data_IF_244821946791
#
_entry.id   IF_244821946791
#
_cell.length_a   1.000
_cell.length_b   1.000
_cell.length_c   1.000
_cell.angle_alpha   90.00
_cell.angle_beta   90.00
_cell.angle_gamma   90.00
#
_symmetry.space_group_name_H-M   'P 1'
#
loop_
_entity.id
_entity.type
_entity.pdbx_description
1 polymer ?
#
# COMPACT_ATOMS: atom_id res chain seq x y z
N UNK A 1 -11.17 1.23 -8.00
CA UNK A 1 -11.25 0.62 -6.58
C UNK A 1 -10.22 1.64 -5.89
N UNK A 2 -8.84 2.00 -6.09
CA UNK A 2 -8.03 2.86 -5.19
C UNK A 2 -8.90 4.32 -5.11
N UNK A 3 -9.08 4.98 -5.61
CA UNK A 3 -9.83 6.50 -5.16
C UNK A 3 -11.07 6.45 -4.39
N UNK A 4 -12.11 5.00 -4.62
CA UNK A 4 -13.19 5.04 -3.59
C UNK A 4 -13.16 4.85 -2.74
N UNK A 5 -11.57 3.89 -2.34
CA UNK A 5 -11.03 3.27 -0.81
C UNK A 5 -10.52 4.95 -0.30
N UNK A 6 -9.98 5.48 -0.90
CA UNK A 6 -9.44 6.62 -0.16
C UNK A 6 -10.02 7.93 -0.19
N UNK A 7 -11.51 7.82 -0.90
CA UNK A 7 -12.73 8.61 -0.74
C UNK A 7 -13.23 8.51 0.59
N UNK A 8 -13.29 7.05 1.07
CA UNK A 8 -14.03 6.81 2.06
C UNK A 8 -13.15 6.74 3.33
N UNK A 9 -11.77 6.51 3.13
CA UNK A 9 -11.12 7.05 4.28
C UNK A 9 -10.96 8.08 4.55
N UNK A 10 -10.52 9.22 3.64
CA UNK A 10 -11.32 11.13 3.91
C UNK A 10 -12.53 11.42 4.55
N UNK A 11 -13.74 10.91 4.18
CA UNK A 11 -14.92 11.15 4.80
C UNK A 11 -14.74 10.84 6.07
N UNK A 12 -13.98 9.62 6.61
CA UNK A 12 -14.07 9.19 8.05
C UNK A 12 -13.24 10.39 9.11
N UNK A 13 -12.19 10.72 8.78
CA UNK A 13 -11.38 12.06 9.32
C UNK A 13 -11.49 13.03 9.28
N UNK A 14 -11.16 13.80 10.19
CA UNK A 14 -11.14 15.13 10.06
C UNK A 14 -9.82 15.73 9.17
N UNK A 15 -10.32 16.97 9.26
CA UNK A 15 -9.12 17.28 8.26
C UNK A 15 -7.85 17.63 8.68
N UNK A 16 -7.63 17.82 10.34
CA UNK A 16 -6.69 18.12 10.82
C UNK A 16 -6.04 16.10 11.28
N UNK A 17 -6.48 14.86 11.38
CA UNK A 17 -6.41 13.70 11.31
C UNK A 17 -6.46 13.13 10.28
N UNK A 18 -6.35 13.60 9.88
CA UNK A 18 -5.99 12.93 7.78
C UNK A 18 -4.97 12.13 7.63
N UNK A 19 -3.73 12.79 7.92
CA UNK A 19 -2.02 12.03 7.71
C UNK A 19 -2.60 10.91 8.76
N UNK A 20 -2.84 10.65 10.04
CA UNK A 20 -3.17 9.34 10.28
C UNK A 20 -4.03 8.43 10.12
N UNK A 21 -4.95 9.00 9.77
CA UNK A 21 -6.27 8.05 8.79
C UNK A 21 -5.34 7.14 7.94
N UNK A 22 -4.80 7.62 6.74
CA UNK A 22 -4.40 6.96 5.99
C UNK A 22 -3.14 6.25 6.55
N UNK A 23 -2.01 6.86 7.09
CA UNK A 23 -1.05 6.48 8.14
C UNK A 23 -1.26 4.63 8.59
N UNK A 24 -2.71 4.83 9.45
CA UNK A 24 -3.27 3.56 9.98
C UNK A 24 -4.27 3.00 9.08
N UNK A 25 -4.40 3.58 7.83
CA UNK A 25 -4.81 2.36 7.17
C UNK A 25 -4.19 2.00 6.15
N UNK A 26 -3.41 2.58 5.64
CA UNK A 26 -1.63 1.69 4.87
C UNK A 26 -0.82 0.52 6.19
N UNK A 27 -0.86 1.40 7.10
CA UNK A 27 -0.41 -0.02 8.57
C UNK A 27 -1.36 -0.76 8.54
N UNK A 28 -2.46 -1.15 8.51
CA UNK A 28 -3.37 -2.06 8.27
C UNK A 28 -2.97 -2.58 7.30
N UNK A 29 -3.62 -2.25 5.89
CA UNK A 29 -3.52 -2.96 5.24
C UNK A 29 -1.69 -3.47 4.78
N UNK A 30 -0.65 -3.15 5.22
CA UNK A 30 0.63 -4.31 5.45
C UNK A 30 0.88 -5.21 6.92
N UNK A 31 -0.12 -4.83 7.56
CA UNK A 31 -0.33 -5.91 8.42
C UNK A 31 -1.62 -7.36 7.86
N UNK A 32 -2.72 -6.41 7.21
CA UNK A 32 -3.07 -7.99 6.60
C UNK A 32 -2.42 -8.43 5.12
N UNK A 33 -1.17 -7.69 4.44
CA UNK A 33 -0.69 -8.38 3.48
C UNK A 33 0.20 -9.25 3.89
N UNK A 34 1.36 -9.10 5.18
CA UNK A 34 2.08 -9.72 6.29
C UNK A 34 1.35 -10.93 6.33
N UNK A 35 0.16 -11.35 7.14
CA UNK A 35 -0.72 -12.27 7.76
C UNK A 35 -1.26 -12.88 6.60
N UNK A 36 -1.46 -12.40 5.47
CA UNK A 36 -2.23 -13.30 3.72
C UNK A 36 -0.61 -14.27 3.52
N UNK A 37 0.37 -13.43 3.42
CA UNK A 37 2.05 -14.26 3.22
C UNK A 37 2.03 -14.96 4.14
N UNK A 38 1.93 -14.95 5.24
CA UNK A 38 2.07 -16.22 6.45
C UNK A 38 1.39 -17.19 6.47
N UNK A 39 0.00 -17.10 5.93
CA UNK A 39 -0.66 -18.19 5.72
C UNK A 39 -0.70 -18.75 4.08
N UNK A 40 -0.37 -18.14 3.11
CA UNK A 40 0.43 -18.53 2.01
C UNK A 40 1.06 -19.34 2.17
N UNK A 41 2.21 -19.28 2.67
CA UNK A 41 3.74 -19.94 3.06
C UNK A 41 3.37 -21.14 3.89
N UNK A 42 2.58 -21.07 4.80
CA UNK A 42 1.73 -22.10 5.59
C UNK A 42 1.56 -23.02 5.01
N UNK A 43 0.76 -23.09 3.82
CA UNK A 43 -0.61 -23.53 2.91
C UNK A 43 0.83 -24.17 2.45
N UNK A 44 1.49 -23.55 1.60
CA UNK A 44 2.93 -24.22 0.88
C UNK A 44 3.58 -25.19 1.73
N UNK A 45 4.13 -24.96 2.74
CA UNK A 45 4.98 -25.57 3.73
C UNK A 45 4.43 -26.77 4.04
N UNK A 46 3.33 -26.81 4.33
CA UNK A 46 2.36 -28.31 4.59
C UNK A 46 2.27 -29.30 3.47
N UNK A 47 2.21 -28.91 2.04
CA UNK A 47 2.10 -29.52 1.12
C UNK A 47 3.32 -30.20 0.98
N UNK A 48 4.05 -28.87 0.83
CA UNK A 48 5.96 -29.40 0.21
C UNK A 48 6.33 -30.61 1.24
N UNK A 49 5.74 -30.66 2.83
CA UNK A 49 6.43 -31.44 3.48
C UNK A 49 5.65 -32.94 3.30
N UNK A 50 4.49 -33.11 2.56
CA UNK A 50 3.68 -34.13 1.80
C UNK A 50 4.44 -34.54 0.77
N UNK A 51 5.45 -34.07 -0.05
CA UNK A 51 6.00 -34.23 -1.56
C UNK A 51 4.76 -34.29 -2.31
N UNK A 52 3.95 -33.05 -2.09
CA UNK A 52 2.53 -32.69 -2.92
C UNK A 52 3.13 -31.19 -3.19
N UNK A 53 4.27 -30.25 -4.21
CA UNK A 53 4.23 -29.38 -4.22
C UNK A 53 3.20 -28.43 -5.05
N UNK A 54 2.87 -29.38 -6.20
CA UNK A 54 1.78 -28.76 -7.25
C UNK A 54 0.47 -28.35 -6.19
N UNK A 55 -0.19 -29.21 -5.70
CA UNK A 55 -1.01 -29.02 -4.33
C UNK A 55 -1.09 -28.11 -3.70
N UNK A 56 0.32 -27.67 -3.20
CA UNK A 56 0.40 -26.36 -2.30
C UNK A 56 0.22 -25.69 -3.12
N UNK A 57 0.60 -25.01 -4.38
CA UNK A 57 0.64 -23.82 -5.76
C UNK A 57 -0.73 -23.62 -5.42
N UNK A 58 -1.98 -24.81 -6.20
CA UNK A 58 -3.41 -24.89 -6.22
C UNK A 58 -3.63 -23.83 -4.75
N UNK A 59 -3.53 -24.46 -3.68
CA UNK A 59 -3.73 -24.50 -2.39
C UNK A 59 -3.63 -22.73 -2.20
N UNK A 60 -2.65 -22.24 -2.90
CA UNK A 60 -2.24 -20.92 -2.44
C UNK A 60 -3.13 -20.08 -3.66
N UNK A 61 -3.48 -20.51 -4.96
CA UNK A 61 -3.95 -20.19 -5.97
C UNK A 61 -5.65 -19.31 -5.20
N UNK A 62 -6.05 -20.81 -4.32
CA UNK A 62 -7.34 -20.93 -4.17
C UNK A 62 -7.49 -19.67 -3.47
N UNK A 63 -6.54 -19.95 -2.10
CA UNK A 63 -6.47 -18.45 -1.23
C UNK A 63 -6.85 -17.10 -1.46
N UNK A 64 -5.55 -17.24 -2.53
CA UNK A 64 -5.75 -15.91 -3.25
C UNK A 64 -6.66 -15.41 -4.13
N UNK A 65 -7.34 -16.65 -4.21
CA UNK A 65 -9.32 -16.00 -5.01
C UNK A 65 -9.93 -15.73 -4.26
N UNK A 66 -10.39 -17.00 -2.73
CA UNK A 66 -11.53 -16.44 -2.55
C UNK A 66 -11.46 -16.14 -1.23
N UNK A 67 -10.07 -15.51 -1.03
CA UNK A 67 -9.81 -14.30 0.24
C UNK A 67 -10.64 -12.96 0.03
N UNK A 68 -10.34 -12.35 -1.18
CA UNK A 68 -10.76 -10.86 -1.63
C UNK A 68 -12.39 -11.06 -2.15
N UNK A 69 -12.73 -12.51 -2.92
CA UNK A 69 -14.66 -12.82 -2.94
C UNK A 69 -15.21 -12.28 -1.73
N UNK A 70 -14.54 -13.60 -0.81
CA UNK A 70 -15.36 -13.38 0.20
C UNK A 70 -15.60 -12.51 1.59
N UNK A 71 -14.06 -11.33 1.32
CA UNK A 71 -14.14 -9.56 1.41
C UNK A 71 -15.07 -9.27 0.87
N UNK A 72 -15.40 -9.05 -0.26
CA UNK A 72 -16.20 -8.01 -1.59
C UNK A 72 -17.73 -8.47 -0.76
N UNK A 73 -18.08 -9.74 -1.23
CA UNK A 73 -19.58 -10.30 -0.62
C UNK A 73 -19.57 -9.31 0.93
N UNK A 74 -18.68 -9.67 1.64
CA UNK A 74 -18.68 -9.05 3.33
C UNK A 74 -19.19 -7.18 2.93
N UNK A 75 -18.17 -6.99 2.46
CA UNK A 75 -18.56 -5.51 1.81
C UNK A 75 -19.58 -4.86 1.19
N UNK A 76 -20.47 -5.99 0.75
CA UNK A 76 -21.64 -5.89 -0.09
C UNK A 76 -22.80 -5.10 1.36
N UNK A 77 -22.76 -5.96 2.55
CA UNK A 77 -24.17 -5.98 3.45
C UNK A 77 -23.20 -4.92 5.03
N UNK A 78 -21.59 -4.65 4.81
CA UNK A 78 -21.09 -3.80 5.47
C UNK A 78 -21.16 -2.48 5.40
N UNK A 79 -20.78 -2.12 4.08
CA UNK A 79 -20.67 -0.57 3.33
C UNK A 79 -22.47 -0.37 3.47
N UNK A 80 -22.11 0.41 4.02
CA UNK A 80 -23.57 1.36 3.96
C UNK A 80 -22.68 2.68 3.13
N UNK A 81 -23.31 3.02 2.00
CA UNK A 81 -23.06 4.40 1.77
C UNK A 81 -23.47 5.69 2.90
N UNK A 82 -22.64 6.23 3.55
CA UNK A 82 -23.14 7.40 3.92
C UNK A 82 -23.92 8.14 2.96
N UNK A 83 -24.82 8.38 3.38
CA UNK A 83 -26.36 9.61 2.92
C UNK A 83 -24.94 10.76 1.85
N UNK A 84 -24.68 10.84 0.88
CA UNK A 84 -24.19 11.79 0.15
C UNK A 84 -25.09 12.75 0.73
N UNK A 85 -24.29 13.75 1.90
CA UNK A 85 -24.88 15.35 1.80
C UNK A 85 -24.66 15.52 0.35
N UNK A 86 -25.94 15.59 -0.24
CA UNK A 86 -26.65 16.29 -1.40
C UNK A 86 -26.13 17.84 -1.45
N UNK A 87 -25.21 18.57 -1.05
CA UNK A 87 -24.66 19.64 -1.38
C UNK A 87 -25.18 19.94 -3.05
N UNK A 88 -26.06 20.41 -2.86
CA UNK A 88 -27.04 21.42 -3.91
C UNK A 88 -27.31 20.51 -5.44
N UNK A 89 -28.12 19.61 -4.88
CA UNK A 89 -28.90 19.59 -6.59
C UNK A 89 -28.04 18.91 -7.79
N UNK A 90 -27.59 19.03 -7.85
CA UNK A 90 -26.17 18.50 -9.36
C UNK A 90 -25.22 17.32 -8.49
N UNK A 91 -25.97 16.14 -9.61
CA UNK A 91 -25.36 14.96 -9.69
C UNK A 91 -24.21 15.89 -10.40
N UNK A 92 -22.93 15.27 -10.25
CA UNK A 92 -21.38 15.68 -10.47
C UNK A 92 -21.07 14.73 -11.27
N UNK A 93 -22.22 14.52 -12.69
CA UNK A 93 -21.31 13.68 -13.46
C UNK A 93 -19.72 14.64 -13.81
N UNK A 94 -18.61 14.07 -13.43
CA UNK A 94 -17.84 14.66 -13.95
C UNK A 94 -17.27 15.21 -15.05
N UNK A 95 -17.77 16.13 -15.78
CA UNK A 95 -17.24 16.45 -16.79
C UNK A 95 -16.29 16.59 -17.53
N UNK A 96 -16.03 16.41 -18.97
CA UNK A 96 -14.64 15.90 -19.26
C UNK A 96 -13.96 17.89 -19.16
N UNK A 97 -14.42 18.79 -19.19
CA UNK A 97 -13.83 19.89 -18.76
C UNK A 97 -13.42 20.20 -17.62
N UNK A 98 -13.95 19.76 -16.66
CA UNK A 98 -13.25 19.08 -15.11
C UNK A 98 -11.81 18.57 -14.89
N UNK A 99 -12.06 17.61 -15.78
CA UNK A 99 -10.93 16.77 -15.77
C UNK A 99 -9.53 17.69 -16.52
N UNK A 100 -9.38 18.16 -17.77
CA UNK A 100 -9.06 18.97 -18.26
C UNK A 100 -8.82 20.56 -17.14
N UNK A 101 -9.84 21.00 -16.74
CA UNK A 101 -8.92 21.95 -15.41
C UNK A 101 -8.31 21.74 -14.81
N UNK A 102 -7.87 20.06 -14.05
CA UNK A 102 -7.42 19.71 -12.96
C UNK A 102 -6.06 19.57 -13.68
N UNK A 103 -5.89 18.65 -14.90
CA UNK A 103 -4.52 18.88 -15.66
C UNK A 103 -4.16 20.09 -15.88
N UNK A 104 -4.57 20.90 -15.73
CA UNK A 104 -3.91 22.55 -16.13
C UNK A 104 -3.68 22.91 -14.96
N UNK A 105 -3.77 22.50 -13.87
CA UNK A 105 -3.34 22.97 -12.17
C UNK A 105 -1.53 22.50 -12.41
N UNK A 106 -0.24 23.25 -12.33
CA UNK A 106 0.55 22.80 -11.60
C UNK A 106 0.94 22.04 -10.52
N UNK A 107 -0.13 21.80 -9.48
CA UNK A 107 0.39 21.33 -8.38
C UNK A 107 -0.16 20.03 -8.58
N UNK A 108 -0.50 19.42 -9.47
CA UNK A 108 -1.12 18.08 -10.16
C UNK A 108 -0.28 17.52 -10.66
N UNK A 109 1.02 18.11 -11.22
CA UNK A 109 2.11 17.84 -11.83
C UNK A 109 2.93 17.35 -10.83
N UNK A 110 3.43 18.68 -10.16
CA UNK A 110 4.11 17.90 -8.15
C UNK A 110 3.79 16.93 -8.01
N UNK A 111 2.34 16.35 -7.46
CA UNK A 111 2.03 15.37 -6.98
C UNK A 111 2.20 14.29 -7.75
N UNK A 112 1.64 14.15 -9.00
CA UNK A 112 2.21 13.03 -9.70
C UNK A 112 3.78 12.95 -9.57
N UNK A 113 4.78 13.88 -10.44
CA UNK A 113 6.06 13.31 -9.86
C UNK A 113 6.64 12.94 -8.92
N UNK A 114 5.67 13.50 -7.43
CA UNK A 114 6.17 12.98 -6.11
C UNK A 114 6.14 11.48 -6.04
N UNK A 115 4.46 10.98 -6.72
CA UNK A 115 4.41 9.89 -6.77
C UNK A 115 4.75 8.66 -7.39
N UNK A 116 5.42 9.59 -8.59
CA UNK A 116 6.13 8.43 -9.48
C UNK A 116 7.28 8.11 -9.25
N UNK A 117 8.13 9.51 -8.66
CA UNK A 117 9.31 8.90 -7.97
C UNK A 117 9.28 8.12 -6.91
N UNK A 118 8.28 8.26 -5.31
CA UNK A 118 8.19 7.52 -4.33
C UNK A 118 8.04 5.82 -5.07
N UNK A 119 7.28 5.80 -6.40
CA UNK A 119 6.71 4.47 -6.61
C UNK A 119 8.06 3.46 -7.39
N UNK A 120 8.51 4.43 -7.99
CA UNK A 120 9.87 4.06 -9.14
C UNK A 120 10.92 3.30 -8.14
N UNK A 121 11.01 4.25 -6.68
CA UNK A 121 12.08 3.89 -5.74
C UNK A 121 11.73 2.49 -4.75
N UNK A 122 10.14 2.51 -4.90
CA UNK A 122 9.63 0.95 -4.33
C UNK A 122 9.78 -0.09 -5.10
N UNK A 123 9.99 0.08 -6.60
CA UNK A 123 10.21 -0.41 -7.46
C UNK A 123 11.08 -0.91 -7.41
N UNK A 124 12.28 -0.70 -7.41
CA UNK A 124 14.06 -0.69 -6.73
C UNK A 124 13.85 -1.50 -6.01
N UNK A 125 13.13 -2.10 -5.44
CA UNK A 125 13.06 -3.19 -3.77
C UNK A 125 13.14 -4.90 -4.29
N UNK A 126 12.32 -4.57 -5.78
CA UNK A 126 12.71 -6.36 -6.04
C UNK A 126 13.53 -6.23 -7.06
N UNK A 127 14.37 -5.79 -6.78
CA UNK A 127 16.14 -5.67 -7.32
C UNK A 127 17.01 -6.44 -6.11
N UNK A 128 16.65 -6.00 -4.68
CA UNK A 128 17.42 -5.87 -3.80
C UNK A 128 17.87 -7.66 -3.99
N UNK A 129 17.34 -8.71 -3.67
CA UNK A 129 17.38 -10.17 -3.94
C UNK A 129 18.81 -10.34 -4.78
N UNK A 130 18.46 -10.34 -6.08
CA UNK A 130 19.15 -10.71 -7.24
C UNK A 130 20.54 -9.32 -6.73
N UNK A 131 20.41 -8.19 -6.54
CA UNK A 131 21.65 -7.65 -6.00
C UNK A 131 22.32 -8.38 -5.08
N UNK A 132 21.54 -8.81 -4.07
CA UNK A 132 22.44 -8.94 -2.66
C UNK A 132 22.86 -10.33 -2.90
N UNK A 133 22.42 -11.30 -4.47
CA UNK A 133 22.68 -12.58 -3.92
C UNK A 133 23.82 -12.39 -5.00
N UNK A 134 24.21 -12.06 -6.26
CA UNK A 134 25.06 -12.20 -7.18
C UNK A 134 25.80 -10.89 -7.39
N UNK A 135 25.75 -9.92 -6.53
CA UNK A 135 26.42 -8.97 -6.85
C UNK A 135 27.17 -9.05 -5.18
N UNK A 136 26.58 -9.23 -4.01
CA UNK A 136 27.50 -9.21 -2.88
C UNK A 136 27.84 -10.29 -2.16
N UNK A 137 27.05 -10.82 -3.02
CA UNK A 137 27.34 -12.69 -2.89
C UNK A 137 26.93 -13.40 -1.48
N UNK A 138 25.84 -12.48 -1.12
CA UNK A 138 25.05 -13.06 -0.01
C UNK A 138 24.03 -14.97 -0.50
N UNK A 139 24.14 -15.72 0.39
CA UNK A 139 23.13 -16.51 -0.25
C UNK A 139 21.76 -16.00 -0.15
N UNK A 140 20.95 -16.69 -1.07
CA UNK A 140 19.55 -16.23 -2.07
C UNK A 140 18.66 -16.55 -0.31
N UNK A 141 19.11 -17.12 0.34
CA UNK A 141 17.97 -17.13 1.58
C UNK A 141 18.43 -15.53 2.60
N UNK A 142 19.66 -15.50 2.86
CA UNK A 142 19.40 -14.33 3.38
C UNK A 142 19.42 -13.39 2.69
N UNK A 143 19.49 -13.29 1.36
CA UNK A 143 18.53 -11.96 0.27
C UNK A 143 16.97 -12.04 0.67
N UNK A 144 16.37 -13.19 0.47
CA UNK A 144 15.57 -13.30 0.62
C UNK A 144 14.57 -12.62 1.72
N UNK A 145 15.37 -12.95 3.22
CA UNK A 145 14.63 -12.97 4.46
C UNK A 145 15.29 -11.35 4.52
N UNK A 146 15.78 -10.82 4.01
CA UNK A 146 16.40 -9.06 4.18
C UNK A 146 14.93 -8.57 3.68
N UNK A 147 14.56 -8.78 2.10
CA UNK A 147 13.30 -8.28 1.33
C UNK A 147 12.23 -8.48 1.92
N UNK A 148 12.22 -9.96 2.63
CA UNK A 148 10.75 -10.17 3.48
C UNK A 148 10.91 -8.92 5.33
N UNK A 149 11.92 -9.01 5.39
CA UNK A 149 11.72 -7.79 6.81
C UNK A 149 11.45 -6.41 6.02
N UNK A 150 11.56 -6.16 5.21
CA UNK A 150 11.33 -4.93 4.80
C UNK A 150 9.62 -4.32 4.67
N UNK A 151 9.03 -5.77 4.12
CA UNK A 151 7.58 -5.83 4.18
C UNK A 151 6.93 -5.97 5.96
N UNK A 152 7.60 -6.34 6.41
CA UNK A 152 7.43 -5.86 8.13
C UNK A 152 7.32 -4.40 8.68
N UNK A 153 8.51 -4.03 8.18
CA UNK A 153 8.89 -2.47 8.93
C UNK A 153 7.60 -1.54 8.01
N UNK A 154 7.28 -2.13 6.88
CA UNK A 154 6.64 -1.24 6.24
C UNK A 154 4.85 -0.54 7.06
N UNK A 155 4.38 -1.43 7.96
CA UNK A 155 3.70 -1.28 8.58
C UNK A 155 3.50 -0.03 9.35
N UNK A 156 4.69 -0.10 10.12
CA UNK A 156 5.36 0.78 11.51
C UNK A 156 5.35 1.79 10.98
N UNK A 157 6.28 2.37 9.59
CA UNK A 157 6.98 3.36 8.94
C UNK A 157 5.23 3.82 8.39
N UNK A 158 4.47 3.12 8.02
CA UNK A 158 3.30 4.01 7.53
C UNK A 158 2.44 4.79 8.37
N UNK A 159 2.62 3.97 9.80
CA UNK A 159 1.60 3.93 11.18
C UNK A 159 2.24 5.94 11.37
N UNK A 160 3.51 5.63 11.44
CA UNK A 160 4.35 6.09 12.23
C UNK A 160 4.65 7.94 11.60
N UNK A 161 4.80 7.42 10.18
CA UNK A 161 4.42 8.92 8.88
C UNK A 161 3.23 9.72 8.88
N UNK A 162 2.08 8.82 8.97
CA UNK A 162 0.72 9.57 9.28
C UNK A 162 0.84 10.37 10.52
N UNK A 163 1.40 9.84 11.72
CA UNK A 163 1.10 10.41 12.93
C UNK A 163 2.09 11.94 12.90
N UNK A 164 3.29 11.42 12.09
CA UNK A 164 4.28 12.60 12.32
C UNK A 164 3.55 13.92 11.15
N UNK A 165 2.71 13.33 9.89
CA UNK A 165 2.35 14.16 9.64
C UNK A 165 1.52 15.02 9.81
N UNK A 166 0.62 14.30 10.84
CA UNK A 166 -0.59 15.71 11.57
C UNK A 166 0.23 16.18 12.38
N UNK A 167 1.30 16.12 13.53
CA UNK A 167 2.27 16.93 14.63
C UNK A 167 3.10 17.17 13.80
N UNK A 168 4.19 17.46 12.75
CA UNK A 168 4.75 18.26 12.59
C UNK A 168 4.78 19.07 11.49
N UNK A 169 3.55 18.59 10.42
CA UNK A 169 3.17 19.06 9.38
C UNK A 169 3.62 18.30 7.68
N UNK A 170 2.31 18.00 6.64
CA UNK A 170 2.63 16.93 5.58
C UNK A 170 3.62 17.49 5.09
N UNK A 171 4.23 18.43 4.82
CA UNK A 171 5.12 19.16 3.71
C UNK A 171 6.56 18.30 4.72
N UNK A 172 7.00 18.48 5.91
CA UNK A 172 8.18 18.11 6.92
C UNK A 172 8.37 17.25 6.79
N UNK A 173 6.92 16.41 7.12
CA UNK A 173 7.00 14.82 6.87
C UNK A 173 7.49 14.02 5.94
N UNK A 174 7.16 14.17 4.76
CA UNK A 174 7.59 14.29 3.22
C UNK A 174 8.86 14.68 2.66
N UNK A 175 9.31 15.98 3.43
CA UNK A 175 10.64 16.12 2.84
C UNK A 175 11.52 14.74 3.77
N UNK A 176 11.58 14.65 4.83
CA UNK A 176 12.04 13.86 5.80
C UNK A 176 12.29 12.53 5.30
N UNK A 177 10.87 12.10 4.95
CA UNK A 177 10.86 10.99 4.05
C UNK A 177 11.32 10.83 3.12
N UNK A 178 11.55 11.59 2.06
CA UNK A 178 12.68 11.69 1.01
C UNK A 178 14.60 11.60 1.25
N UNK A 179 14.44 12.38 2.57
CA UNK A 179 15.64 12.37 2.69
C UNK A 179 16.25 11.46 2.99
N UNK A 180 15.18 10.61 4.17
CA UNK A 180 15.90 9.14 4.75
C UNK A 180 15.57 7.86 3.68
N UNK A 181 14.92 8.45 2.07
CA UNK A 181 15.05 7.42 1.31
C UNK A 181 16.25 8.03 -0.13
N UNK A 182 16.57 8.77 -0.04
CA UNK A 182 18.14 9.18 -0.84
C UNK A 182 19.22 8.72 0.17
N UNK A 183 19.20 8.92 1.18
CA UNK A 183 20.45 8.65 2.44
C UNK A 183 20.27 6.63 1.96
N UNK A 184 18.99 5.87 1.99
CA UNK A 184 19.19 4.70 1.98
C UNK A 184 19.62 4.25 0.43
N UNK A 185 20.27 4.87 -0.26
CA UNK A 185 19.98 4.32 -1.25
C UNK A 185 21.86 4.81 -1.41
N UNK A 186 22.68 5.59 -0.90
CA UNK A 186 23.65 6.32 -1.28
C UNK A 186 24.40 5.34 -0.28
N UNK A 187 24.10 5.05 1.16
CA UNK A 187 24.39 3.58 1.93
C UNK A 187 24.61 2.45 1.12
#
# INVERSE_FOLDING_TARGET
FWPALMKIVRIQATEEEQSRAYGTFEGGRGVFNAAHLAVATAIFGIFQRKAMPTLGIKGIIWFYSLAPLIVGIIFIFLLKEPETVKEDGTSSTVSFKDIIRVLKMPVMWLIIIMMYTSYTFNMSSYYFTPYASNIIGVTAVIAAILTVMSQYIRPFAATLGGFSGDKFGRSHTMIVGYILMIAGVVI
#
